data_IF_122196412767
#
_entry.id   IF_122196412767
#
_cell.length_a   1.000
_cell.length_b   1.000
_cell.length_c   1.000
_cell.angle_alpha   90.00
_cell.angle_beta   90.00
_cell.angle_gamma   90.00
#
_symmetry.space_group_name_H-M   'P 1'
#
loop_
_entity.id
_entity.type
_entity.pdbx_description
1 polymer ?
#
# COMPACT_ATOMS: atom_id res chain seq x y z
N UNK A 1 7.84 -19.31 13.46
CA UNK A 1 8.48 -19.31 12.02
C UNK A 1 8.44 -17.23 12.22
N UNK A 2 9.73 -16.97 11.98
CA UNK A 2 10.09 -15.58 12.23
C UNK A 2 9.20 -14.86 11.20
N UNK A 3 8.76 -13.61 11.74
CA UNK A 3 8.20 -12.48 10.45
C UNK A 3 9.47 -12.17 9.59
N UNK A 4 8.87 -11.90 8.29
CA UNK A 4 10.05 -11.67 7.45
C UNK A 4 9.53 -10.48 6.54
N UNK A 5 8.00 -10.40 6.59
CA UNK A 5 7.13 -9.16 5.76
C UNK A 5 6.31 -8.10 6.80
N UNK A 6 7.10 -7.36 7.30
CA UNK A 6 6.38 -5.88 8.13
C UNK A 6 5.45 -4.58 6.80
N UNK A 7 4.75 -4.43 7.16
CA UNK A 7 3.50 -3.86 5.74
C UNK A 7 3.04 -2.71 7.05
N UNK A 8 3.15 -1.81 6.34
CA UNK A 8 3.17 -0.64 7.18
C UNK A 8 1.94 0.49 6.59
N UNK A 9 0.52 0.15 7.06
CA UNK A 9 -0.69 0.78 6.74
C UNK A 9 -1.28 1.97 7.32
N UNK A 10 -2.30 2.51 6.22
CA UNK A 10 -3.04 3.66 7.35
C UNK A 10 -3.08 4.80 5.51
N UNK A 11 -4.28 5.59 5.35
CA UNK A 11 -4.50 6.82 4.91
C UNK A 11 -3.25 7.69 4.67
N UNK A 12 -3.71 8.41 3.62
CA UNK A 12 -2.10 9.75 3.22
C UNK A 12 -2.02 10.71 4.60
N UNK A 13 -1.03 10.95 4.87
CA UNK A 13 -1.06 11.42 5.92
C UNK A 13 -0.71 11.20 7.02
N UNK A 14 -0.80 9.89 7.25
CA UNK A 14 -1.04 8.88 8.60
C UNK A 14 0.61 8.85 9.70
N UNK A 15 1.18 9.38 8.39
CA UNK A 15 2.99 8.74 8.88
C UNK A 15 3.37 7.64 8.86
N UNK A 16 3.11 7.02 7.94
CA UNK A 16 3.53 5.99 6.89
C UNK A 16 4.97 5.92 6.62
N UNK A 17 5.63 6.85 6.16
CA UNK A 17 7.07 6.86 5.48
C UNK A 17 8.11 7.35 6.82
N UNK A 18 7.63 7.47 8.02
CA UNK A 18 8.49 7.71 9.36
C UNK A 18 8.36 6.59 9.74
N UNK A 19 6.79 5.87 9.83
CA UNK A 19 6.81 4.89 10.54
C UNK A 19 7.96 3.58 10.23
N UNK A 20 7.56 3.54 8.73
CA UNK A 20 8.25 2.14 7.76
C UNK A 20 9.37 2.45 7.90
N UNK A 21 10.48 3.38 7.79
CA UNK A 21 11.85 3.81 8.11
C UNK A 21 12.22 3.70 9.74
N UNK A 22 11.37 3.86 10.81
CA UNK A 22 11.52 3.74 11.97
C UNK A 22 11.60 1.94 12.07
N UNK A 23 10.24 1.43 11.29
CA UNK A 23 10.31 0.05 11.61
C UNK A 23 11.71 -0.79 10.98
N UNK A 24 11.98 -0.46 9.58
CA UNK A 24 13.28 -0.86 9.15
C UNK A 24 14.40 -0.48 9.86
N UNK A 25 14.74 0.35 10.57
CA UNK A 25 15.87 0.46 11.48
C UNK A 25 16.17 -0.28 12.81
N UNK A 26 14.72 -0.46 13.25
CA UNK A 26 14.45 -1.54 14.35
C UNK A 26 14.90 -3.26 14.02
N UNK A 27 14.42 -3.61 13.03
CA UNK A 27 14.52 -4.45 12.29
C UNK A 27 16.26 -5.08 12.27
N UNK A 28 16.81 -4.31 11.45
CA UNK A 28 18.39 -4.37 11.74
C UNK A 28 18.88 -5.18 12.51
N UNK A 29 18.57 -4.48 13.74
CA UNK A 29 19.02 -5.53 14.53
C UNK A 29 19.04 -6.48 14.54
N UNK A 30 18.00 -7.47 13.84
CA UNK A 30 17.73 -8.65 14.23
C UNK A 30 17.90 -8.96 12.61
N UNK A 31 18.71 -8.61 11.68
CA UNK A 31 18.93 -9.45 10.22
C UNK A 31 19.11 -8.37 9.09
N UNK A 32 19.31 -9.44 8.35
CA UNK A 32 19.41 -7.93 6.82
C UNK A 32 17.91 -7.48 6.46
N UNK A 33 17.32 -6.16 6.73
CA UNK A 33 16.08 -5.45 6.06
C UNK A 33 16.40 -5.01 4.80
N UNK A 34 15.45 -5.58 3.79
CA UNK A 34 14.88 -4.86 2.73
C UNK A 34 13.92 -3.73 2.65
N UNK A 35 14.15 -2.68 2.93
CA UNK A 35 13.10 -1.68 2.98
C UNK A 35 12.55 -0.98 2.09
N UNK A 36 11.35 -0.36 1.32
CA UNK A 36 11.01 -0.34 0.12
C UNK A 36 10.07 0.67 0.49
N UNK A 37 9.97 2.03 0.49
CA UNK A 37 9.08 3.62 0.22
C UNK A 37 8.49 3.23 -0.95
N UNK A 38 7.40 4.06 -0.68
CA UNK A 38 6.28 4.14 -1.97
C UNK A 38 7.25 5.30 -2.62
N UNK A 39 7.05 5.22 -3.96
CA UNK A 39 7.43 6.19 -4.92
C UNK A 39 8.81 5.93 -6.09
N UNK A 40 9.29 4.46 -5.39
CA UNK A 40 10.80 4.19 -5.61
C UNK A 40 10.74 3.37 -6.78
N UNK A 41 9.36 2.86 -7.39
CA UNK A 41 9.31 2.84 -8.73
C UNK A 41 9.77 1.05 -9.19
N UNK A 42 10.80 0.55 -8.47
CA UNK A 42 11.21 -0.83 -7.84
C UNK A 42 10.59 -1.76 -6.99
N UNK A 43 9.64 -1.82 -6.85
CA UNK A 43 8.75 -2.17 -5.75
C UNK A 43 9.02 -3.48 -6.23
N UNK A 44 9.59 -4.77 -4.96
CA UNK A 44 8.82 -6.02 -5.64
C UNK A 44 7.80 -7.14 -5.54
N UNK A 45 6.83 -6.43 -4.99
CA UNK A 45 5.78 -6.68 -4.81
C UNK A 45 4.50 -5.67 -5.68
N UNK A 46 5.07 -4.98 -5.84
CA UNK A 46 4.26 -3.93 -6.72
C UNK A 46 4.38 -3.28 -7.97
N UNK A 47 3.70 -2.35 -9.20
CA UNK A 47 3.90 -1.94 -10.32
C UNK A 47 3.88 -0.50 -10.23
N UNK A 48 4.34 0.22 -9.09
CA UNK A 48 4.14 1.82 -9.72
C UNK A 48 5.27 2.68 -10.54
N UNK A 49 4.50 3.23 -11.53
CA UNK A 49 5.13 3.08 -12.88
C UNK A 49 5.43 2.71 -13.91
N UNK A 50 4.80 1.11 -14.00
CA UNK A 50 4.79 0.33 -14.56
C UNK A 50 3.30 0.52 -15.53
N UNK A 51 4.02 -0.22 -17.27
CA UNK A 51 2.92 -0.27 -18.04
C UNK A 51 2.45 -2.18 -18.79
N UNK A 52 1.80 -2.54 -18.86
CA UNK A 52 1.69 -3.44 -19.59
C UNK A 52 1.25 -3.52 -21.29
N UNK A 53 2.91 -2.93 -21.65
CA UNK A 53 2.73 -3.03 -23.01
C UNK A 53 2.13 -3.96 -23.39
N UNK A 54 1.22 -3.69 -24.91
CA UNK A 54 0.48 -4.70 -25.71
C UNK A 54 1.36 -5.98 -26.08
N UNK A 55 0.98 -6.60 -26.74
CA UNK A 55 1.83 -7.65 -27.78
C UNK A 55 1.84 -6.76 -29.05
N UNK A 56 2.77 -6.92 -29.72
CA UNK A 56 3.24 -6.25 -31.22
C UNK A 56 3.59 -4.35 -30.80
N UNK A 57 3.69 -4.45 -29.47
CA UNK A 57 4.43 -2.93 -29.40
C UNK A 57 6.22 -3.13 -29.39
N UNK A 58 6.68 -4.07 -28.78
CA UNK A 58 8.03 -4.39 -28.15
C UNK A 58 8.81 -5.96 -28.53
N UNK A 59 7.98 -6.86 -28.79
CA UNK A 59 7.63 -8.45 -29.16
C UNK A 59 6.35 -9.02 -29.16
N UNK A 60 6.30 -10.13 -29.48
CA UNK A 60 5.11 -10.51 -30.09
C UNK A 60 4.22 -10.75 -28.83
N UNK A 61 4.74 -10.79 -27.78
CA UNK A 61 3.62 -10.97 -26.59
C UNK A 61 3.82 -9.35 -25.48
N UNK A 62 2.67 -9.59 -25.15
CA UNK A 62 3.04 -8.34 -23.89
C UNK A 62 3.71 -8.44 -22.84
N UNK A 63 4.66 -7.01 -22.22
CA UNK A 63 5.19 -7.00 -21.07
C UNK A 63 5.28 -6.15 -20.38
N UNK A 64 5.64 -6.31 -19.41
CA UNK A 64 5.80 -4.91 -18.13
C UNK A 64 6.66 -4.49 -18.42
N UNK A 65 6.81 -2.91 -18.64
CA UNK A 65 8.11 -2.09 -18.72
C UNK A 65 8.15 -0.79 -17.58
N UNK A 66 9.11 -0.38 -17.40
CA UNK A 66 8.98 0.93 -16.23
C UNK A 66 8.74 2.01 -17.13
N UNK A 67 7.81 2.72 -17.08
CA UNK A 67 7.50 3.76 -17.36
C UNK A 67 8.87 4.76 -17.67
N UNK A 68 9.18 5.20 -16.99
CA UNK A 68 10.83 5.60 -16.24
C UNK A 68 11.87 5.50 -17.33
N UNK A 69 11.49 4.52 -18.03
CA UNK A 69 12.92 4.11 -19.54
C UNK A 69 12.16 5.30 -20.19
N UNK A 70 10.97 5.71 -20.48
CA UNK A 70 10.84 6.65 -21.60
C UNK A 70 10.10 8.08 -21.61
N UNK A 71 10.46 8.89 -22.64
CA UNK A 71 9.67 10.27 -22.37
C UNK A 71 9.73 10.34 -23.79
N UNK A 72 8.38 11.26 -23.97
CA UNK A 72 8.08 12.16 -25.22
C UNK A 72 6.50 11.00 -25.38
N UNK A 73 6.46 10.79 -26.73
CA UNK A 73 5.78 10.34 -27.45
C UNK A 73 5.66 8.88 -27.07
N UNK A 74 6.53 8.21 -26.90
CA UNK A 74 6.58 6.37 -26.44
C UNK A 74 5.92 6.48 -25.03
N UNK A 75 6.26 7.49 -23.78
CA UNK A 75 6.10 7.30 -22.62
C UNK A 75 4.08 7.60 -22.96
N UNK A 76 3.97 9.02 -23.52
CA UNK A 76 2.30 8.76 -24.02
C UNK A 76 1.45 7.77 -24.02
N UNK A 77 2.69 7.29 -24.75
CA UNK A 77 1.85 5.93 -25.62
C UNK A 77 1.46 4.57 -24.76
N UNK A 78 2.53 4.65 -23.33
CA UNK A 78 2.69 3.96 -22.72
C UNK A 78 1.79 4.08 -21.99
N UNK A 79 1.48 5.01 -21.34
CA UNK A 79 0.91 6.50 -20.22
C UNK A 79 -0.87 5.45 -20.57
N UNK A 80 -0.89 5.18 -21.71
CA UNK A 80 -2.35 4.24 -22.10
C UNK A 80 -2.77 2.90 -21.40
N UNK A 81 -1.29 2.17 -21.08
CA UNK A 81 -0.92 0.92 -20.50
C UNK A 81 -0.71 0.67 -19.42
N UNK A 82 -0.73 1.94 -18.35
CA UNK A 82 -0.34 1.98 -17.21
C UNK A 82 -0.92 1.07 -16.14
N UNK A 83 -0.27 0.33 -15.60
CA UNK A 83 -1.12 -0.66 -14.62
C UNK A 83 -2.39 -0.11 -14.17
N UNK A 84 -2.21 0.74 -13.02
CA UNK A 84 -2.57 1.18 -12.23
C UNK A 84 -3.61 2.06 -13.04
N UNK A 85 -4.39 2.89 -12.64
CA UNK A 85 -5.27 4.09 -12.73
C UNK A 85 -5.95 3.21 -14.82
N UNK A 86 -5.25 2.39 -15.93
CA UNK A 86 -5.46 2.66 -16.45
C UNK A 86 -6.05 1.10 -17.38
N UNK A 87 -5.59 0.00 -16.45
CA UNK A 87 -5.97 -1.42 -17.62
C UNK A 87 -7.10 -1.90 -16.69
N UNK A 88 -8.37 -2.36 -17.32
CA UNK A 88 -9.29 -2.65 -16.77
C UNK A 88 -9.26 -3.86 -15.78
N UNK A 89 -10.06 -4.08 -15.07
CA UNK A 89 -9.68 -4.62 -13.36
C UNK A 89 -9.09 -6.22 -14.39
N UNK A 90 -9.72 -6.78 -15.14
CA UNK A 90 -9.87 -8.32 -15.44
C UNK A 90 -8.31 -8.71 -15.96
N UNK A 91 -7.79 -7.74 -16.27
CA UNK A 91 -5.97 -7.65 -16.65
C UNK A 91 -5.41 -7.25 -15.38
N UNK A 92 -5.86 -5.86 -14.67
CA UNK A 92 -4.96 -5.53 -13.89
C UNK A 92 -4.77 -6.43 -12.40
N UNK A 93 -5.67 -7.16 -12.17
CA UNK A 93 -6.07 -7.71 -10.94
C UNK A 93 -4.57 -9.42 -11.30
N UNK A 94 -4.90 -9.94 -12.18
CA UNK A 94 -3.91 -11.26 -12.50
C UNK A 94 -2.42 -10.88 -12.75
N UNK A 95 -2.13 -9.63 -12.91
CA UNK A 95 -1.20 -9.31 -13.48
C UNK A 95 -0.45 -8.50 -11.88
N UNK A 96 -1.05 -8.62 -11.03
CA UNK A 96 -0.86 -7.82 -9.63
C UNK A 96 -0.72 -8.80 -8.75
N UNK A 97 -1.33 -9.71 -8.68
CA UNK A 97 -1.44 -11.33 -7.78
C UNK A 97 -0.11 -11.80 -8.44
N UNK A 98 0.11 -12.34 -9.33
CA UNK A 98 1.01 -12.53 -10.00
C UNK A 98 2.64 -11.90 -9.57
N UNK A 99 2.12 -10.36 -9.76
CA UNK A 99 3.69 -9.91 -8.79
C UNK A 99 4.32 -10.17 -7.31
N UNK A 100 2.91 -10.55 -6.76
CA UNK A 100 3.12 -10.85 -5.65
C UNK A 100 3.37 -12.41 -5.28
N UNK A 101 2.93 -13.09 -5.81
CA UNK A 101 3.96 -14.40 -6.02
C UNK A 101 5.07 -14.73 -6.60
N UNK A 102 5.59 -13.52 -7.37
CA UNK A 102 7.21 -13.24 -7.87
C UNK A 102 7.71 -13.14 -6.62
N UNK A 103 7.80 -12.37 -6.07
CA UNK A 103 8.02 -11.38 -4.75
C UNK A 103 8.52 -12.49 -3.69
N UNK A 104 7.27 -13.42 -3.58
CA UNK A 104 7.59 -14.61 -2.46
C UNK A 104 8.43 -15.69 -3.21
N UNK A 105 8.31 -16.08 -4.68
CA UNK A 105 9.43 -16.83 -4.67
C UNK A 105 10.56 -16.20 -4.79
N UNK A 106 10.89 -15.05 -5.09
CA UNK A 106 12.58 -14.55 -4.89
C UNK A 106 12.82 -13.93 -3.51
N UNK A 107 11.97 -14.12 -2.57
CA UNK A 107 12.12 -13.48 -1.13
C UNK A 107 13.29 -14.39 -1.04
N UNK A 108 14.29 -13.42 -0.24
CA UNK A 108 15.48 -14.23 0.64
C UNK A 108 15.13 -14.61 1.75
N UNK A 109 15.54 -16.06 2.05
CA UNK A 109 15.55 -16.25 3.42
C UNK A 109 15.59 -15.65 4.57
N UNK A 110 16.64 -15.21 4.56
CA UNK A 110 17.83 -14.11 6.00
C UNK A 110 17.16 -12.87 5.84
N UNK A 111 16.58 -12.11 5.04
CA UNK A 111 15.80 -10.95 4.58
C UNK A 111 14.19 -10.45 5.49
N UNK A 112 14.92 -9.06 6.00
CA UNK A 112 13.36 -9.10 6.42
C UNK A 112 12.83 -8.21 5.46
N UNK A 113 11.59 -8.14 5.28
CA UNK A 113 11.24 -6.90 4.24
C UNK A 113 10.19 -5.82 4.89
N UNK A 114 9.96 -4.91 4.39
CA UNK A 114 9.36 -3.91 5.02
C UNK A 114 8.68 -2.80 4.32
N UNK A 115 7.50 -2.73 3.92
CA UNK A 115 6.84 -2.17 3.02
C UNK A 115 5.62 -0.96 3.26
N UNK A 116 5.55 -0.21 2.80
CA UNK A 116 4.32 0.57 2.94
C UNK A 116 3.41 0.29 2.01
N UNK A 117 2.32 0.96 2.24
CA UNK A 117 0.79 1.49 1.32
C UNK A 117 0.57 -0.31 -0.20
N UNK A 118 0.93 -0.89 -0.05
CA UNK A 118 0.84 -1.98 -1.12
C UNK A 118 -0.07 -3.37 -0.48
N UNK A 119 -0.62 -2.98 0.85
CA UNK A 119 -1.58 -4.43 0.60
C UNK A 119 -3.28 -3.90 1.05
N UNK A 120 -2.96 -2.39 1.66
CA UNK A 120 -4.75 -2.08 1.71
C UNK A 120 -4.69 -0.85 0.89
N UNK A 121 -3.88 0.08 1.02
CA UNK A 121 -4.12 1.52 0.35
C UNK A 121 -3.82 1.23 -0.83
N UNK A 122 -3.27 0.70 -1.83
CA UNK A 122 -2.82 0.69 -2.95
C UNK A 122 -4.15 -0.16 -3.68
N UNK A 123 -4.66 -1.36 -2.94
CA UNK A 123 -5.66 -2.40 -3.65
C UNK A 123 -6.95 -1.41 -3.10
N UNK A 124 -7.31 -0.68 -2.59
CA UNK A 124 -8.57 0.23 -2.13
C UNK A 124 -8.67 1.41 -3.16
N UNK A 125 -7.48 2.01 -3.48
CA UNK A 125 -7.45 2.71 -4.27
C UNK A 125 -7.91 2.74 -5.63
N UNK A 126 -7.47 1.51 -6.00
CA UNK A 126 -8.01 0.89 -7.48
C UNK A 126 -9.34 0.13 -7.08
N UNK A 127 -9.81 -0.73 -6.20
CA UNK A 127 -11.27 -1.38 -5.95
C UNK A 127 -12.18 -0.53 -5.44
N UNK A 128 -11.94 0.23 -4.50
CA UNK A 128 -12.78 1.08 -3.53
C UNK A 128 -13.01 2.67 -4.37
N UNK A 129 -12.07 2.80 -4.83
CA UNK A 129 -12.08 4.71 -5.37
C UNK A 129 -11.85 4.42 -6.68
N UNK A 130 -11.62 3.65 -7.74
CA UNK A 130 -11.55 4.23 -9.13
C UNK A 130 -12.60 2.67 -9.52
N UNK A 131 -12.57 1.96 -9.32
CA UNK A 131 -13.57 1.01 -9.78
C UNK A 131 -15.05 1.19 -9.04
N UNK A 132 -15.14 1.23 -7.61
CA UNK A 132 -16.33 1.85 -7.14
C UNK A 132 -16.85 0.44 -6.35
N UNK A 133 -16.38 -0.63 -6.49
CA UNK A 133 -16.20 -2.14 -5.81
C UNK A 133 -16.69 -1.94 -4.25
N UNK A 134 -17.76 -2.84 -4.21
CA UNK A 134 -18.34 -3.02 -2.92
C UNK A 134 -16.79 -3.46 -1.65
N UNK A 135 -17.07 -3.59 -0.40
CA UNK A 135 -16.26 -3.93 0.66
C UNK A 135 -16.01 -5.07 0.48
N UNK A 136 -17.16 -6.22 0.01
CA UNK A 136 -17.13 -7.58 0.11
C UNK A 136 -15.91 -8.08 -1.58
N UNK A 137 -16.12 -7.36 -2.51
CA UNK A 137 -15.32 -7.47 -3.58
C UNK A 137 -13.52 -6.88 -3.23
N UNK A 138 -13.71 -6.16 -2.59
CA UNK A 138 -11.95 -5.47 -2.33
C UNK A 138 -11.41 -6.33 -1.22
N UNK A 139 -12.26 -6.90 -0.06
CA UNK A 139 -11.78 -7.87 0.80
C UNK A 139 -11.33 -9.26 0.56
N UNK A 140 -12.23 -9.88 -0.66
CA UNK A 140 -11.83 -10.29 -1.75
C UNK A 140 -10.60 -10.60 -2.25
N UNK A 141 -9.65 -9.84 -2.95
CA UNK A 141 -8.77 -9.12 -3.67
C UNK A 141 -7.61 -8.65 -2.75
N UNK A 142 -8.10 -8.30 -1.25
CA UNK A 142 -6.64 -8.35 -0.32
C UNK A 142 -6.56 -9.69 0.00
N UNK A 143 -7.63 -10.88 0.36
CA UNK A 143 -7.09 -12.02 0.96
C UNK A 143 -6.67 -12.78 -0.17
N UNK A 144 -7.06 -12.73 -1.20
CA UNK A 144 -6.01 -13.55 -2.15
C UNK A 144 -4.33 -13.37 -1.79
N UNK A 145 -4.35 -11.28 -2.08
CA UNK A 145 -2.94 -10.97 -1.37
C UNK A 145 -2.17 -11.60 0.09
N UNK A 146 -2.92 -11.48 0.75
CA UNK A 146 -3.01 -11.82 2.52
C UNK A 146 -2.59 -13.47 2.24
N UNK A 147 -3.04 -14.32 1.35
CA UNK A 147 -2.85 -15.69 1.65
C UNK A 147 -1.72 -16.06 0.53
N UNK A 148 -1.38 -15.15 -0.62
CA UNK A 148 -0.20 -15.54 -1.62
C UNK A 148 1.08 -14.65 -0.28
N UNK A 149 1.11 -13.94 0.83
CA UNK A 149 2.18 -13.59 1.43
C UNK A 149 2.32 -14.34 2.62
N UNK A 150 1.26 -15.53 2.95
CA UNK A 150 1.42 -15.95 4.30
C UNK A 150 2.67 -17.28 4.60
N UNK A 151 3.46 -17.74 3.35
CA UNK A 151 4.71 -18.19 3.85
C UNK A 151 5.74 -17.22 4.31
N UNK A 152 5.82 -15.73 4.36
CA UNK A 152 6.37 -14.62 4.58
C UNK A 152 6.19 -14.56 6.00
N UNK A 153 5.31 -15.19 6.96
CA UNK A 153 4.84 -14.37 8.01
C UNK A 153 4.41 -13.03 8.23
N UNK A 154 3.81 -12.61 7.70
CA UNK A 154 3.36 -10.76 7.47
C UNK A 154 2.88 -10.48 8.53
N UNK A 155 3.11 -9.57 9.21
CA UNK A 155 2.62 -8.52 10.48
C UNK A 155 2.32 -7.02 9.43
N UNK A 156 1.31 -6.76 9.86
CA UNK A 156 0.58 -5.01 9.32
C UNK A 156 0.48 -4.53 10.53
N UNK A 157 1.24 -3.08 10.22
CA UNK A 157 1.08 -2.01 10.96
C UNK A 157 0.15 -1.04 10.43
N UNK A 158 -0.80 -0.78 11.06
CA UNK A 158 -2.18 0.22 10.75
C UNK A 158 -1.79 1.40 11.29
N UNK A 159 -1.85 2.53 10.76
CA UNK A 159 -1.94 3.94 11.31
C UNK A 159 -3.22 4.45 11.20
N UNK A 160 -4.12 4.06 12.07
CA UNK A 160 -5.29 5.08 12.41
C UNK A 160 -5.38 6.22 12.65
N UNK A 161 -6.29 6.67 12.06
CA UNK A 161 -6.09 8.59 12.01
C UNK A 161 -7.49 9.11 12.20
N UNK A 162 -8.16 9.64 13.80
CA UNK A 162 -9.68 9.72 13.85
C UNK A 162 -9.77 11.85 13.41
N UNK A 163 -8.92 12.04 13.14
CA UNK A 163 -8.55 13.79 12.68
C UNK A 163 -7.78 14.02 11.47
N UNK A 164 -8.84 13.21 10.33
CA UNK A 164 -8.41 12.88 8.57
C UNK A 164 -8.29 14.43 7.96
N UNK A 165 -9.49 14.82 8.45
CA UNK A 165 -9.08 16.72 7.65
C UNK A 165 -8.28 17.61 8.07
N UNK A 166 -7.52 17.33 9.32
CA UNK A 166 -6.32 18.13 10.11
C UNK A 166 -5.17 17.23 9.25
N UNK A 167 -5.15 16.33 9.45
CA UNK A 167 -3.88 15.73 8.75
C UNK A 167 -3.71 16.04 7.71
N UNK A 168 -4.53 15.71 6.63
CA UNK A 168 -4.35 16.46 5.37
C UNK A 168 -4.17 17.64 5.02
N UNK A 169 -4.82 19.11 6.24
CA UNK A 169 -4.48 20.24 5.95
C UNK A 169 -2.98 20.47 6.29
N UNK A 170 -2.87 20.04 7.20
CA UNK A 170 -1.30 20.03 7.76
C UNK A 170 -0.24 19.70 6.62
N UNK A 171 -0.30 18.12 5.95
CA UNK A 171 0.27 18.12 4.78
C UNK A 171 0.01 18.95 3.72
N UNK A 172 -1.23 19.33 3.16
CA UNK A 172 -1.02 20.50 2.16
C UNK A 172 -0.49 21.61 2.45
N UNK A 173 -0.26 21.99 3.70
CA UNK A 173 0.62 23.06 3.74
C UNK A 173 1.86 22.88 3.71
N UNK A 174 2.40 21.56 3.47
CA UNK A 174 3.64 21.40 3.23
C UNK A 174 4.16 20.85 2.15
N UNK A 175 3.31 20.64 1.46
CA UNK A 175 3.10 20.24 -0.36
C UNK A 175 2.40 20.70 -1.19
N UNK A 176 2.73 21.93 -1.75
CA UNK A 176 2.03 22.96 -2.36
C UNK A 176 1.26 22.68 -3.99
N UNK A 177 0.36 22.52 -4.07
CA UNK A 177 -0.60 21.68 -5.31
C UNK A 177 -0.99 20.43 -5.11
N UNK A 178 0.01 19.78 -4.27
CA UNK A 178 -0.64 17.32 -4.33
C UNK A 178 -2.09 18.01 -3.54
N UNK A 179 -2.82 18.41 -2.92
CA UNK A 179 -4.17 18.60 -2.44
C UNK A 179 -5.41 18.13 -3.44
N UNK A 180 -4.88 19.64 -4.59
CA UNK A 180 -5.81 19.64 -5.68
C UNK A 180 -5.28 18.27 -6.41
N UNK A 181 -4.59 17.66 -6.89
CA UNK A 181 -4.78 16.83 -7.38
C UNK A 181 -5.54 15.09 -7.01
N UNK A 182 -5.07 15.13 -5.37
CA UNK A 182 -5.64 13.75 -4.83
C UNK A 182 -6.82 14.69 -4.58
N UNK A 183 -7.62 15.33 -4.74
CA UNK A 183 -8.92 15.63 -4.33
C UNK A 183 -9.72 14.91 -5.91
N UNK A 184 -9.45 15.78 -6.67
CA UNK A 184 -9.48 15.14 -8.43
C UNK A 184 -9.39 13.75 -8.24
N UNK A 185 -8.61 13.22 -8.08
CA UNK A 185 -8.34 11.57 -8.34
C UNK A 185 -10.02 10.71 -7.06
N UNK A 186 -10.09 11.40 -6.14
CA UNK A 186 -10.72 10.78 -5.56
C UNK A 186 -12.05 10.79 -5.71
N UNK A 187 -12.61 12.28 -5.92
CA UNK A 187 -13.56 12.48 -6.19
C UNK A 187 -14.59 12.18 -7.37
N UNK A 188 -13.31 11.76 -8.80
CA UNK A 188 -13.62 11.84 -9.59
C UNK A 188 -14.14 9.96 -10.13
N UNK A 189 -13.27 9.71 -9.35
CA UNK A 189 -13.55 8.10 -9.19
C UNK A 189 -14.61 7.19 -8.97
N UNK A 190 -15.36 6.44 -9.50
CA UNK A 190 -16.31 5.58 -9.19
C UNK A 190 -17.05 6.06 -7.70
N UNK A 191 -16.54 5.78 -6.88
CA UNK A 191 -16.96 5.71 -5.28
C UNK A 191 -17.56 7.13 -5.22
N UNK A 192 -16.55 7.78 -5.67
CA UNK A 192 -16.45 9.35 -5.56
C UNK A 192 -17.77 9.93 -6.15
N UNK A 193 -17.88 9.67 -7.16
CA UNK A 193 -19.19 9.72 -7.83
C UNK A 193 -20.34 9.43 -7.23
N UNK A 194 -20.37 8.12 -6.71
CA UNK A 194 -21.44 7.42 -6.80
C UNK A 194 -22.15 7.99 -5.28
N UNK A 195 -21.43 8.57 -4.59
CA UNK A 195 -21.80 9.23 -3.16
C UNK A 195 -22.05 10.76 -3.15
N UNK A 196 -21.67 11.27 -4.80
CA UNK A 196 -21.76 13.07 -5.09
C UNK A 196 -20.32 13.68 -4.32
N UNK A 197 -19.31 12.83 -4.11
CA UNK A 197 -18.14 13.64 -3.53
C UNK A 197 -17.93 15.15 -4.52
N UNK A 198 -17.60 15.78 -3.59
CA UNK A 198 -17.37 17.16 -4.14
C UNK A 198 -15.95 17.65 -3.31
N UNK A 199 -14.95 18.55 -4.15
CA UNK A 199 -14.04 19.05 -3.49
C UNK A 199 -13.72 18.50 -2.16
N UNK A 200 -12.85 19.56 -1.24
CA UNK A 200 -12.15 18.98 -0.18
C UNK A 200 -13.38 17.81 0.99
N UNK A 201 -14.33 18.05 1.27
CA UNK A 201 -15.13 17.87 2.39
C UNK A 201 -15.55 16.20 1.37
N UNK A 202 -15.57 16.64 0.18
CA UNK A 202 -16.27 14.90 -0.84
C UNK A 202 -14.59 14.15 -0.34
N UNK A 203 -13.49 14.27 -0.43
CA UNK A 203 -12.34 13.88 -0.19
C UNK A 203 -12.38 13.39 0.90
N UNK A 204 -12.12 14.03 2.22
CA UNK A 204 -12.21 13.55 3.16
C UNK A 204 -13.69 12.78 3.60
N UNK A 205 -14.84 12.57 2.80
CA UNK A 205 -15.71 11.80 3.03
C UNK A 205 -15.60 10.31 2.57
N UNK A 206 -14.55 10.41 1.41
CA UNK A 206 -14.00 9.20 0.74
C UNK A 206 -12.69 8.41 1.46
N UNK A 207 -12.36 9.22 2.35
CA UNK A 207 -11.12 8.70 2.94
C UNK A 207 -11.26 8.44 4.13
N UNK A 208 -12.50 9.00 5.00
CA UNK A 208 -12.86 8.19 5.74
C UNK A 208 -13.61 6.80 5.68
N UNK A 209 -14.44 6.76 4.53
CA UNK A 209 -15.21 5.30 4.35
C UNK A 209 -13.73 4.46 4.09
N UNK A 210 -12.87 5.01 3.24
CA UNK A 210 -11.95 3.87 3.19
C UNK A 210 -11.25 3.17 4.22
N UNK A 211 -10.62 4.48 4.91
CA UNK A 211 -10.36 3.73 6.37
C UNK A 211 -11.11 3.32 7.08
N UNK A 212 -12.51 3.11 7.01
CA UNK A 212 -13.49 2.56 7.84
C UNK A 212 -13.65 0.99 7.40
N UNK A 213 -13.12 0.64 5.70
CA UNK A 213 -13.49 -0.41 4.91
C UNK A 213 -12.08 -1.01 5.19
N UNK A 214 -10.61 -0.48 4.90
CA UNK A 214 -9.54 -0.95 5.01
C UNK A 214 -9.52 -1.56 6.56
N UNK A 215 -10.19 -1.14 7.76
CA UNK A 215 -9.81 -1.84 9.04
C UNK A 215 -10.93 -2.64 9.37
N UNK A 216 -11.95 -2.79 8.79
CA UNK A 216 -12.64 -3.70 8.65
C UNK A 216 -12.08 -5.33 7.91
N UNK A 217 -11.48 -4.99 7.01
CA UNK A 217 -11.18 -5.81 5.98
C UNK A 217 -9.84 -6.30 6.64
N UNK A 218 -8.86 -5.76 7.22
CA UNK A 218 -7.97 -6.13 8.23
C UNK A 218 -8.44 -7.04 9.11
N UNK A 219 -9.27 -7.08 9.83
CA UNK A 219 -9.52 -7.78 11.26
C UNK A 219 -10.20 -8.50 10.76
N UNK A 220 -10.53 -9.19 9.42
CA UNK A 220 -10.98 -9.83 8.84
C UNK A 220 -9.70 -11.60 7.98
N UNK A 221 -8.82 -10.66 7.86
CA UNK A 221 -7.24 -10.93 7.26
C UNK A 221 -6.90 -12.03 8.69
N UNK A 222 -6.11 -13.16 8.00
CA UNK A 222 -5.67 -14.26 8.88
C UNK A 222 -3.99 -13.37 9.22
N UNK A 223 -4.13 -12.33 9.07
CA UNK A 223 -2.56 -12.12 9.61
C UNK A 223 -2.45 -11.35 10.57
N UNK A 224 -1.32 -11.28 11.06
CA UNK A 224 -0.89 -10.92 12.23
C UNK A 224 -0.72 -9.18 12.09
N UNK A 225 -1.52 -8.10 13.38
CA UNK A 225 -1.70 -6.58 12.84
C UNK A 225 -1.74 -5.99 14.03
N UNK A 226 -1.14 -4.94 14.20
CA UNK A 226 -1.17 -3.76 15.24
C UNK A 226 -1.71 -2.43 14.57
N UNK A 227 -2.87 -2.09 15.29
CA UNK A 227 -3.46 -1.04 14.88
C UNK A 227 -3.13 0.00 15.95
N UNK A 228 -2.22 1.33 15.47
CA UNK A 228 -2.32 2.35 16.23
C UNK A 228 -2.99 3.86 16.04
N UNK A 229 -3.47 4.06 17.38
CA UNK A 229 -4.46 5.03 17.01
C UNK A 229 -3.64 6.36 17.18
N UNK A 230 -4.06 6.83 15.95
CA UNK A 230 -3.87 8.71 16.00
C UNK A 230 -2.27 8.57 16.92
N UNK A 231 -1.19 8.22 16.05
CA UNK A 231 0.27 8.07 16.77
C UNK A 231 1.00 9.62 16.02
N UNK A 232 0.20 10.27 15.36
CA UNK A 232 1.09 11.84 15.39
C UNK A 232 0.63 12.76 16.50
N UNK A 233 -0.46 12.59 17.10
CA UNK A 233 -0.83 13.02 18.60
C UNK A 233 0.66 13.10 19.63
N UNK A 234 1.17 11.62 19.68
CA UNK A 234 2.10 11.50 20.42
C UNK A 234 3.30 10.47 19.93
N UNK A 235 4.26 11.13 18.85
CA UNK A 235 5.29 10.18 18.29
C UNK A 235 5.96 9.10 19.46
N UNK A 236 6.66 10.05 20.34
CA UNK A 236 7.41 9.45 21.33
C UNK A 236 6.54 8.23 21.66
N UNK A 237 5.09 8.06 22.20
CA UNK A 237 4.78 7.13 22.54
C UNK A 237 4.30 5.92 21.41
N UNK A 238 3.99 6.76 20.55
CA UNK A 238 3.71 5.55 19.36
C UNK A 238 5.37 4.68 19.13
N UNK A 239 6.28 5.33 18.88
CA UNK A 239 7.89 4.85 18.53
C UNK A 239 7.61 3.63 19.81
N UNK A 240 7.28 4.14 20.71
CA UNK A 240 7.95 3.40 22.02
C UNK A 240 6.77 2.13 21.72
N UNK A 241 5.56 2.24 21.39
CA UNK A 241 4.74 0.62 21.23
C UNK A 241 5.14 -0.09 20.31
N UNK A 242 5.26 0.56 19.17
CA UNK A 242 6.22 -0.05 17.96
C UNK A 242 7.12 -0.77 18.43
N UNK A 243 8.56 -0.14 19.09
CA UNK A 243 10.07 -1.05 19.50
C UNK A 243 9.19 -1.78 20.72
N UNK A 244 8.29 -1.51 21.42
CA UNK A 244 8.14 -2.84 22.55
C UNK A 244 7.50 -3.57 21.63
N UNK A 245 6.48 -3.82 21.36
CA UNK A 245 6.03 -4.78 19.76
C UNK A 245 6.98 -5.91 19.39
N UNK A 246 7.78 -5.06 18.46
CA UNK A 246 8.55 -5.43 17.62
C UNK A 246 9.74 -6.66 18.24
N UNK A 247 10.24 -5.65 19.31
CA UNK A 247 11.13 -6.66 20.34
C UNK A 247 10.45 -7.69 21.31
N UNK A 248 9.00 -7.54 21.18
CA UNK A 248 8.21 -8.79 22.18
C UNK A 248 8.31 -10.15 20.95
N UNK A 249 8.01 -9.62 19.76
CA UNK A 249 8.43 -10.57 18.37
C UNK A 249 9.51 -11.39 18.30
N UNK A 250 10.40 -10.35 18.03
CA UNK A 250 11.55 -11.46 18.27
C UNK A 250 12.08 -12.22 19.60
N UNK A 251 12.07 -11.99 20.82
CA UNK A 251 11.69 -12.71 21.74
C UNK A 251 11.09 -14.03 21.98
N UNK A 252 9.75 -13.95 21.47
CA UNK A 252 8.91 -15.05 21.72
C UNK A 252 9.76 -16.25 20.41
N UNK A 253 10.75 -15.96 19.80
CA UNK A 253 10.96 -17.08 19.14
C UNK A 253 12.30 -17.95 19.95
N UNK A 254 13.11 -16.85 20.53
CA UNK A 254 14.12 -17.36 21.44
C UNK A 254 13.82 -18.52 22.68
N UNK A 255 12.74 -17.96 23.08
CA UNK A 255 12.11 -19.03 23.76
C UNK A 255 11.58 -20.29 23.32
N UNK A 256 11.38 -21.00 22.35
CA UNK A 256 10.95 -22.11 21.48
C UNK A 256 12.07 -22.96 20.97
N UNK A 257 13.49 -22.23 20.83
CA UNK A 257 14.44 -23.32 20.96
C UNK A 257 15.31 -24.24 22.06
#
# INVERSE_FOLDING_TARGET
MNHRLYIIEGLPCSGKSTTSAYVAELLKQQGTVCFVDEGTGDHPADYEFHALAPAGMFSEKSQIVSLKDYSGEMFDRLLQYKIYDFLPWETEKPVMLEKWRQFVREAQEDTIYVFNCVLLQNPMCETMMRFGFSEEESRQYIAQIAEIIRPLNPVVIYLKNEDIADSVRKAAAERPGWLDSVIDYHVHGAYGKSIGAEDFEGYIQCLTERQERELRILSTLPLESLVLENPQRDWPLAMKTLKTYIEEKGNAEIKTL
#
